data_IF_995406488912
#
_entry.id   IF_995406488912
#
_cell.length_a   1.000
_cell.length_b   1.000
_cell.length_c   1.000
_cell.angle_alpha   90.00
_cell.angle_beta   90.00
_cell.angle_gamma   90.00
#
_symmetry.space_group_name_H-M   'P 1'
#
loop_
_entity.id
_entity.type
_entity.pdbx_description
1 polymer ?
#
# COMPACT_ATOMS: atom_id res chain seq x y z
N UNK A 1 -17.40 34.08 -2.69
CA UNK A 1 -17.62 33.28 -3.48
C UNK A 1 -16.61 32.22 -3.62
N UNK A 2 -16.28 30.67 -3.34
CA UNK A 2 -15.90 30.41 -3.53
C UNK A 2 -15.68 29.67 -4.68
N UNK A 3 -14.57 30.01 -5.26
CA UNK A 3 -14.43 29.56 -6.85
C UNK A 3 -15.00 27.94 -7.11
N UNK A 4 -15.41 27.40 -8.14
CA UNK A 4 -15.81 26.55 -8.61
C UNK A 4 -14.37 24.87 -8.55
N UNK A 5 -13.21 25.90 -8.60
CA UNK A 5 -11.64 25.31 -8.76
C UNK A 5 -11.94 24.54 -7.38
N UNK A 6 -12.18 24.38 -6.41
CA UNK A 6 -11.83 24.01 -5.40
C UNK A 6 -12.95 22.29 -4.67
N UNK A 7 -14.08 22.34 -5.34
CA UNK A 7 -15.06 21.26 -5.35
C UNK A 7 -14.52 19.86 -6.29
N UNK A 8 -13.53 20.18 -7.07
CA UNK A 8 -12.92 19.34 -7.73
C UNK A 8 -11.39 18.67 -7.37
N UNK A 9 -11.15 18.44 -6.07
CA UNK A 9 -10.17 18.44 -5.80
C UNK A 9 -10.16 17.55 -4.69
N UNK A 10 -11.45 17.11 -4.50
CA UNK A 10 -12.11 15.86 -3.20
C UNK A 10 -12.70 14.67 -4.04
N UNK A 11 -11.86 13.89 -4.32
CA UNK A 11 -12.12 12.61 -4.59
C UNK A 11 -11.13 12.10 -5.95
N UNK A 12 -10.30 11.89 -6.39
CA UNK A 12 -9.50 11.56 -7.32
C UNK A 12 -9.38 9.83 -6.26
N UNK A 13 -10.95 9.02 -7.08
CA UNK A 13 -11.14 7.72 -6.96
C UNK A 13 -9.69 7.08 -7.35
N UNK A 14 -8.39 6.69 -6.12
CA UNK A 14 -7.72 5.50 -6.41
C UNK A 14 -8.16 4.54 -6.89
N UNK A 15 -7.72 4.08 -7.65
CA UNK A 15 -8.05 2.55 -8.09
C UNK A 15 -7.42 1.90 -6.91
N UNK A 16 -8.37 0.91 -6.36
CA UNK A 16 -7.79 0.08 -5.38
C UNK A 16 -6.81 -0.90 -5.68
N UNK A 17 -6.05 -0.94 -4.93
CA UNK A 17 -4.78 -1.55 -5.32
C UNK A 17 -4.98 -2.88 -4.86
N UNK A 18 -4.05 -3.98 -5.02
CA UNK A 18 -3.95 -5.40 -4.56
C UNK A 18 -4.36 -5.66 -2.95
N UNK A 19 -3.04 -4.92 -2.03
CA UNK A 19 -3.05 -4.54 -1.25
C UNK A 19 -4.52 -4.32 -0.16
N UNK A 20 -5.19 -3.25 -1.18
CA UNK A 20 -6.82 -3.08 -0.18
C UNK A 20 -7.77 -4.02 -0.45
N UNK A 21 -7.71 -5.21 -1.77
CA UNK A 21 -8.23 -6.08 -1.78
C UNK A 21 -8.39 -7.39 -0.48
N UNK A 22 -7.09 -7.40 -0.87
CA UNK A 22 -6.66 -8.42 0.69
C UNK A 22 -7.02 -7.89 1.81
N UNK A 23 -6.86 -6.55 2.86
CA UNK A 23 -7.38 -5.89 3.69
C UNK A 23 -8.68 -5.83 3.59
N UNK A 24 -9.55 -5.82 2.66
CA UNK A 24 -10.90 -6.08 2.52
C UNK A 24 -11.33 -7.30 3.03
N UNK A 25 -10.75 -8.11 1.80
CA UNK A 25 -11.90 -9.14 1.68
C UNK A 25 -10.91 -10.75 1.87
N UNK A 26 -9.25 -10.40 2.07
CA UNK A 26 -8.41 -11.85 2.59
C UNK A 26 -8.28 -12.91 3.56
N UNK A 27 -9.59 -12.30 4.65
CA UNK A 27 -9.45 -13.02 6.00
C UNK A 27 -10.44 -13.91 5.53
N UNK A 28 -11.66 -13.64 4.74
CA UNK A 28 -12.76 -14.20 4.26
C UNK A 28 -12.32 -15.48 3.34
N UNK A 29 -11.24 -14.83 2.51
CA UNK A 29 -10.73 -15.49 1.23
C UNK A 29 -9.89 -16.89 1.84
N UNK A 30 -8.95 -16.62 3.24
CA UNK A 30 -8.51 -17.64 3.34
C UNK A 30 -9.11 -18.55 4.18
N UNK A 31 -10.37 -17.91 5.20
CA UNK A 31 -10.67 -19.09 6.22
C UNK A 31 -12.00 -19.62 5.07
N UNK A 32 -12.47 -19.01 4.08
CA UNK A 32 -13.74 -20.15 3.09
C UNK A 32 -12.83 -21.37 2.41
N UNK A 33 -11.17 -21.25 2.09
CA UNK A 33 -10.51 -22.02 1.22
C UNK A 33 -9.15 -22.53 1.98
N UNK A 34 -8.72 -24.12 1.80
CA UNK A 34 -7.73 -24.74 1.87
C UNK A 34 -6.97 -23.99 0.90
N UNK A 35 -5.82 -22.84 0.84
CA UNK A 35 -4.78 -22.56 0.04
C UNK A 35 -3.18 -22.60 0.52
N UNK A 36 -2.14 -23.58 0.01
CA UNK A 36 -1.34 -23.22 0.46
C UNK A 36 -0.35 -22.20 1.16
N UNK A 37 0.43 -22.55 2.12
CA UNK A 37 1.32 -21.78 3.01
C UNK A 37 1.86 -20.20 2.07
N UNK A 38 2.17 -20.93 1.29
CA UNK A 38 3.09 -19.67 0.31
C UNK A 38 2.23 -18.75 0.39
N UNK A 39 1.00 -19.11 -0.36
CA UNK A 39 0.22 -17.63 -0.67
C UNK A 39 -0.48 -16.68 0.72
N UNK A 40 -0.60 -17.63 1.85
CA UNK A 40 -0.85 -16.85 2.86
C UNK A 40 0.50 -15.50 3.10
N UNK A 41 1.73 -16.69 2.71
CA UNK A 41 2.91 -15.25 2.55
C UNK A 41 2.98 -14.31 1.69
N UNK A 42 2.56 -14.86 0.44
CA UNK A 42 2.42 -13.74 -0.39
C UNK A 42 1.38 -12.57 -0.29
N UNK A 43 0.29 -12.86 0.27
CA UNK A 43 -0.95 -12.31 0.74
C UNK A 43 -0.49 -11.36 1.95
N UNK A 44 0.20 -11.36 2.65
CA UNK A 44 0.74 -10.86 4.08
C UNK A 44 1.56 -10.04 3.94
N UNK A 45 2.66 -10.58 2.42
CA UNK A 45 3.40 -9.41 1.89
C UNK A 45 3.33 -8.15 1.47
N UNK A 46 2.22 -8.71 0.59
CA UNK A 46 1.58 -7.46 -0.41
C UNK A 46 0.80 -6.56 0.74
N UNK A 47 0.47 -6.95 1.70
CA UNK A 47 -0.58 -6.41 2.57
C UNK A 47 0.46 -5.13 3.54
N UNK A 48 1.59 -5.46 3.51
CA UNK A 48 2.88 -4.92 4.75
C UNK A 48 3.78 -4.19 3.99
N UNK A 49 3.14 -4.67 2.26
CA UNK A 49 4.74 -3.92 1.40
C UNK A 49 4.47 -2.41 1.43
N UNK A 50 5.52 -1.47 1.75
CA UNK A 50 5.86 0.27 1.70
C UNK A 50 4.85 0.46 2.91
N UNK A 51 4.60 0.10 4.25
CA UNK A 51 4.24 0.36 5.52
C UNK A 51 5.24 1.05 6.38
N UNK A 52 4.86 0.90 7.43
CA UNK A 52 5.36 1.29 8.60
C UNK A 52 5.96 0.06 9.55
N UNK A 53 4.89 -1.43 8.89
CA UNK A 53 5.58 -2.55 9.54
C UNK A 53 7.04 -3.35 8.91
N UNK A 54 7.18 -2.64 7.91
CA UNK A 54 8.25 -3.31 7.43
C UNK A 54 9.74 -1.91 7.49
N UNK A 55 8.95 -1.10 8.37
CA UNK A 55 10.56 -0.22 8.78
C UNK A 55 10.45 0.89 7.73
N UNK A 56 11.30 1.84 7.69
CA UNK A 56 11.57 2.92 6.68
C UNK A 56 12.71 3.69 7.18
N UNK A 57 12.99 5.22 6.06
CA UNK A 57 13.61 5.64 6.66
C UNK A 57 13.48 7.01 5.77
N UNK A 58 14.05 7.93 6.70
CA UNK A 58 13.85 9.58 6.03
C UNK A 58 14.64 9.52 5.29
N UNK A 59 14.27 10.41 3.69
CA UNK A 59 15.18 10.56 2.75
C UNK A 59 15.34 11.93 2.71
N UNK A 60 16.25 12.67 2.64
CA UNK A 60 16.67 14.04 2.63
C UNK A 60 16.88 14.76 0.94
N UNK A 61 16.43 15.31 0.22
CA UNK A 61 16.60 15.75 -1.06
C UNK A 61 18.18 16.83 -0.61
N UNK A 62 18.84 16.16 -1.00
CA UNK A 62 20.38 16.95 -1.30
C UNK A 62 20.25 18.57 -1.82
N UNK A 63 18.94 18.53 -3.02
CA UNK A 63 19.21 19.97 -3.34
C UNK A 63 17.98 20.80 -3.42
N UNK A 64 16.90 20.61 -2.37
CA UNK A 64 15.96 21.31 -2.22
C UNK A 64 15.62 21.45 -0.86
N UNK A 65 16.05 19.81 0.24
CA UNK A 65 16.24 19.54 1.86
C UNK A 65 14.55 19.51 1.85
N UNK A 66 13.94 18.84 0.86
CA UNK A 66 12.63 18.28 0.94
C UNK A 66 12.79 16.54 1.90
N UNK A 67 12.17 16.80 2.94
CA UNK A 67 12.15 15.71 3.86
C UNK A 67 10.39 14.41 3.23
N UNK A 68 11.26 13.36 2.76
CA UNK A 68 10.17 12.27 3.30
C UNK A 68 10.24 11.06 3.62
N UNK A 69 9.30 10.39 4.16
CA UNK A 69 9.47 9.11 4.56
C UNK A 69 9.40 8.18 3.87
N UNK A 70 10.42 6.94 3.86
CA UNK A 70 10.32 6.11 2.50
C UNK A 70 10.03 4.97 3.39
N UNK A 71 9.02 3.93 3.23
CA UNK A 71 9.04 2.87 3.96
C UNK A 71 9.31 1.56 2.93
N UNK A 72 10.02 0.60 3.51
CA UNK A 72 11.07 -0.91 3.22
C UNK A 72 9.82 -1.44 2.21
N UNK A 73 10.55 -2.15 0.93
CA UNK A 73 9.58 -3.29 0.23
C UNK A 73 9.23 -4.49 0.91
N UNK A 74 8.56 -5.23 0.68
CA UNK A 74 8.23 -6.84 1.06
C UNK A 74 9.22 -7.85 0.46
N UNK A 75 9.93 -7.34 -0.69
CA UNK A 75 10.80 -7.89 -1.51
C UNK A 75 10.23 -9.22 -1.95
N UNK A 76 8.99 -9.22 -2.40
CA UNK A 76 8.65 -10.57 -2.53
C UNK A 76 8.26 -10.54 -3.99
N UNK A 77 8.77 -11.12 -4.80
CA UNK A 77 8.15 -11.07 -6.89
C UNK A 77 7.42 -10.94 -6.69
N UNK A 78 6.28 -11.43 -6.41
CA UNK A 78 4.66 -11.58 -6.41
C UNK A 78 3.88 -10.17 -6.28
N UNK A 79 4.64 -9.00 -5.59
CA UNK A 79 4.38 -7.72 -5.13
C UNK A 79 3.99 -7.07 -6.17
N UNK A 80 3.17 -6.15 -6.66
CA UNK A 80 2.90 -5.23 -7.45
C UNK A 80 3.44 -3.73 -6.90
N UNK A 81 4.08 -3.67 -5.86
CA UNK A 81 4.68 -2.13 -5.70
C UNK A 81 6.12 -2.69 -5.74
#
# INVERSE_FOLDING_TARGET
MATMRNLLRMKKQQQPELADVFCKYGKQYIESRNIPLEHHKIMHDIVVCRTAFLGGHTEVCLSCGKIQNSYNSCRNRHCPK
#
